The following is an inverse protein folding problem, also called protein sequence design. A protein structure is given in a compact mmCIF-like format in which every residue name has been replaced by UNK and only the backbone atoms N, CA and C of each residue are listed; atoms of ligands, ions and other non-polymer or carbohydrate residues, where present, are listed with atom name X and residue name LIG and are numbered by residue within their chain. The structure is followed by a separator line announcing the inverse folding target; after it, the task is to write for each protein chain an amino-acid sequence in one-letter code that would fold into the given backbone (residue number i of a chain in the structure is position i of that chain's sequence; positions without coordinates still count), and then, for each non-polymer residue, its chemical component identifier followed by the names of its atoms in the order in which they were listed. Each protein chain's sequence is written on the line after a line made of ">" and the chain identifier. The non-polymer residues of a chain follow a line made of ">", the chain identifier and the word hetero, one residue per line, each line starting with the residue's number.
data_IF_900009183920
#
_entry.id   IF_900009183920
#
_cell.length_a   1.000
_cell.length_b   1.000
_cell.length_c   1.000
_cell.angle_alpha   90.00
_cell.angle_beta   90.00
_cell.angle_gamma   90.00
#
_symmetry.space_group_name_H-M   'P 1'
#
loop_
_entity.id
_entity.type
_entity.pdbx_description
1 polymer ?
#
# COMPACT_ATOMS: atom_id res chain seq x y z
N UNK A 1 -16.94 30.03 3.50
CA UNK A 1 -16.00 28.98 2.99
C UNK A 1 -15.50 28.50 4.21
N UNK A 2 -15.69 27.32 4.66
CA UNK A 2 -15.38 26.60 5.78
C UNK A 2 -14.46 25.46 5.13
N UNK A 3 -12.89 25.55 5.56
CA UNK A 3 -11.91 25.12 5.77
C UNK A 3 -12.05 23.59 5.93
N UNK A 4 -12.46 22.60 4.60
CA UNK A 4 -12.66 20.65 5.05
C UNK A 4 -11.25 20.29 5.01
N UNK A 5 -10.27 20.75 6.37
CA UNK A 5 -8.90 20.34 6.75
C UNK A 5 -8.50 19.27 7.63
N UNK A 6 -9.79 18.99 8.65
CA UNK A 6 -9.92 18.45 9.52
C UNK A 6 -9.88 16.91 9.40
N UNK A 7 -11.05 16.14 8.33
CA UNK A 7 -11.34 14.89 8.76
C UNK A 7 -10.47 14.22 7.54
N UNK A 8 -9.82 14.87 6.56
CA UNK A 8 -9.42 14.25 5.59
C UNK A 8 -7.11 14.14 6.20
N UNK A 9 -7.12 14.62 6.30
CA UNK A 9 -5.39 14.46 7.30
C UNK A 9 -5.77 13.17 8.42
N UNK A 10 -7.24 12.90 8.87
CA UNK A 10 -7.23 11.97 10.26
C UNK A 10 -7.17 10.57 9.28
N UNK A 11 -7.81 11.13 7.99
CA UNK A 11 -8.02 9.84 7.55
C UNK A 11 -7.13 9.22 6.30
N UNK A 12 -5.69 9.81 6.28
CA UNK A 12 -4.64 9.90 5.62
C UNK A 12 -4.06 9.01 7.00
N UNK A 13 -3.74 9.52 7.99
CA UNK A 13 -3.07 8.80 9.01
C UNK A 13 -3.65 7.62 9.30
N UNK A 14 -4.77 7.07 9.36
CA UNK A 14 -5.28 5.85 9.46
C UNK A 14 -4.84 4.55 8.55
N UNK A 15 -4.81 5.19 7.49
CA UNK A 15 -4.15 4.51 6.13
C UNK A 15 -2.87 3.79 6.11
N UNK A 16 -1.59 4.73 7.27
CA UNK A 16 -0.44 4.02 7.43
C UNK A 16 -0.37 2.97 8.44
N UNK A 17 -1.13 3.37 9.14
CA UNK A 17 -1.14 2.33 10.38
C UNK A 17 -1.63 0.75 9.39
N UNK A 18 -2.80 0.68 8.85
CA UNK A 18 -2.62 -0.77 7.95
C UNK A 18 -1.72 -0.99 6.67
N UNK A 19 -0.91 -0.51 6.72
CA UNK A 19 0.36 -0.79 5.88
C UNK A 19 1.44 -1.10 6.46
N UNK A 20 1.28 -1.59 8.18
CA UNK A 20 2.26 -2.25 9.14
C UNK A 20 2.32 -3.78 8.01
N UNK A 21 3.99 -4.39 8.61
CA UNK A 21 4.39 -4.61 7.54
C UNK A 21 3.96 -5.99 6.56
N UNK A 22 3.18 -5.39 5.83
CA UNK A 22 3.40 -7.06 4.73
C UNK A 22 4.94 -6.03 3.98
N UNK A 23 5.53 -6.66 4.78
CA UNK A 23 7.19 -6.79 4.41
C UNK A 23 6.95 -7.30 2.44
N UNK A 24 7.47 -6.16 1.98
CA UNK A 24 7.69 -5.82 0.64
C UNK A 24 8.83 -7.23 0.47
N UNK A 25 7.84 -8.52 0.54
CA UNK A 25 8.58 -9.83 -0.12
C UNK A 25 9.94 -10.50 0.54
N UNK A 26 10.09 -9.78 1.93
CA UNK A 26 10.94 -10.63 3.52
C UNK A 26 10.27 -10.71 4.41
N UNK A 27 9.69 -11.32 4.88
CA UNK A 27 9.21 -11.71 6.15
C UNK A 27 10.94 -12.45 6.34
N UNK A 28 11.25 -11.70 7.35
CA UNK A 28 12.08 -12.40 8.42
C UNK A 28 12.33 -14.33 8.26
N UNK A 29 11.04 -14.52 8.18
CA UNK A 29 10.22 -16.29 8.43
C UNK A 29 10.43 -16.90 7.05
N UNK A 30 10.95 -15.76 5.81
CA UNK A 30 11.38 -17.13 4.40
C UNK A 30 12.55 -17.59 4.31
N UNK A 31 13.16 -17.28 5.38
CA UNK A 31 14.82 -17.61 5.48
C UNK A 31 14.62 -19.53 5.52
N UNK A 32 13.73 -19.96 4.31
CA UNK A 32 14.05 -21.20 4.15
C UNK A 32 14.90 -21.33 3.31
N UNK A 33 16.39 -21.90 3.56
CA UNK A 33 17.07 -21.96 2.30
C UNK A 33 16.75 -22.33 1.22
N UNK A 34 16.33 -21.35 0.39
CA UNK A 34 15.59 -21.72 -1.06
C UNK A 34 17.34 -22.17 -2.55
N UNK A 35 17.57 -23.43 -2.25
CA UNK A 35 18.25 -23.64 -3.54
C UNK A 35 18.06 -22.55 -4.77
N UNK A 36 19.16 -21.82 -4.97
CA UNK A 36 18.77 -21.74 -6.40
C UNK A 36 19.34 -21.95 -7.42
N UNK A 37 18.08 -22.52 -8.28
CA UNK A 37 17.58 -22.76 -9.27
C UNK A 37 17.81 -21.32 -10.50
N UNK A 38 19.35 -21.36 -11.05
CA UNK A 38 19.34 -20.23 -11.91
C UNK A 38 18.46 -20.60 -13.63
N UNK A 39 17.32 -19.76 -13.32
CA UNK A 39 16.67 -19.36 -14.78
C UNK A 39 17.47 -18.09 -15.81
N UNK A 40 18.19 -18.82 -16.80
CA UNK A 40 18.94 -17.72 -17.94
C UNK A 40 18.32 -17.20 -18.34
N UNK A 41 18.56 -15.73 -18.44
CA UNK A 41 17.75 -14.90 -19.03
C UNK A 41 18.79 -13.66 -20.22
N UNK A 42 19.19 -13.53 -21.22
CA UNK A 42 20.15 -12.78 -21.66
C UNK A 42 19.35 -11.84 -21.61
N UNK A 43 19.95 -10.72 -21.50
CA UNK A 43 20.05 -9.23 -21.94
C UNK A 43 19.28 -8.30 -21.86
N UNK A 44 19.84 -7.35 -20.37
CA UNK A 44 19.33 -6.19 -19.41
C UNK A 44 21.10 -6.17 -19.19
N UNK A 45 21.82 -4.76 -18.79
CA UNK A 45 22.80 -4.52 -18.25
C UNK A 45 22.38 -4.60 -16.82
N UNK A 46 22.96 -5.59 -16.09
CA UNK A 46 23.07 -5.91 -15.14
C UNK A 46 23.94 -5.19 -14.03
N UNK A 47 23.43 -4.08 -13.40
CA UNK A 47 24.17 -3.70 -11.84
C UNK A 47 24.34 -4.52 -11.41
N UNK A 48 25.68 -4.65 -11.21
CA UNK A 48 26.57 -5.67 -10.65
C UNK A 48 26.32 -5.66 -9.22
N UNK A 49 25.43 -6.78 -9.05
CA UNK A 49 24.81 -6.88 -7.79
C UNK A 49 26.21 -7.40 -6.62
N UNK A 50 26.52 -7.13 -5.36
CA UNK A 50 26.82 -7.84 -4.34
C UNK A 50 27.33 -9.10 -4.22
N UNK A 51 27.34 -9.81 -4.30
CA UNK A 51 28.10 -11.12 -4.29
C UNK A 51 27.21 -11.79 -3.00
N UNK A 52 26.21 -12.00 -2.57
CA UNK A 52 25.67 -12.45 -1.02
C UNK A 52 26.58 -13.73 -0.09
N UNK A 53 27.16 -13.01 0.72
CA UNK A 53 28.13 -13.50 1.70
C UNK A 53 26.85 -13.94 2.46
N UNK A 54 27.43 -16.04 2.67
CA UNK A 54 26.68 -16.75 3.53
C UNK A 54 26.84 -16.29 5.06
N UNK A 55 26.08 -16.23 6.34
CA UNK A 55 26.14 -15.83 7.77
C UNK A 55 27.08 -17.11 8.40
N UNK A 56 28.35 -16.67 9.27
CA UNK A 56 28.87 -17.78 9.87
C UNK A 56 27.87 -19.06 10.22
N UNK A 57 28.46 -20.51 10.64
CA UNK A 57 27.96 -21.72 11.18
C UNK A 57 27.18 -21.11 12.69
N UNK A 58 28.31 -19.89 13.45
CA UNK A 58 27.81 -19.73 14.38
C UNK A 58 26.46 -19.23 14.54
N UNK A 59 26.17 -17.73 13.36
CA UNK A 59 25.27 -17.32 13.76
C UNK A 59 24.06 -17.59 12.84
N UNK A 60 24.19 -18.82 11.89
CA UNK A 60 23.45 -19.95 11.71
C UNK A 60 22.69 -20.74 12.77
N UNK A 61 23.50 -20.85 13.43
CA UNK A 61 22.65 -21.66 15.06
C UNK A 61 22.18 -20.47 16.14
N UNK A 62 22.50 -19.19 15.42
CA UNK A 62 22.02 -18.00 16.55
C UNK A 62 20.38 -18.05 15.85
N UNK A 63 20.28 -17.92 14.64
CA UNK A 63 19.04 -17.68 14.04
C UNK A 63 18.27 -18.79 13.86
N UNK A 64 18.86 -19.72 13.51
CA UNK A 64 17.97 -20.81 14.25
C UNK A 64 17.08 -21.28 15.80
N UNK A 65 17.69 -20.74 16.41
CA UNK A 65 16.78 -20.40 18.00
C UNK A 65 16.57 -19.41 17.94
N UNK A 66 16.77 -18.71 17.34
CA UNK A 66 15.85 -16.93 17.65
C UNK A 66 14.35 -17.05 16.63
N UNK A 67 14.34 -17.34 15.63
CA UNK A 67 13.51 -17.18 14.55
C UNK A 67 12.26 -17.69 15.20
N UNK A 68 12.24 -19.09 15.93
CA UNK A 68 10.88 -19.09 16.58
C UNK A 68 10.31 -18.04 17.70
N UNK A 69 11.29 -17.49 18.54
CA UNK A 69 11.30 -16.80 19.36
C UNK A 69 10.12 -15.50 19.01
N UNK A 70 10.89 -14.81 18.04
CA UNK A 70 10.17 -13.82 17.02
C UNK A 70 8.35 -14.51 16.79
N UNK A 71 8.30 -15.66 15.31
CA UNK A 71 7.17 -16.07 15.63
C UNK A 71 5.91 -15.83 16.59
N UNK A 72 6.80 -16.44 17.80
CA UNK A 72 5.82 -16.11 18.90
C UNK A 72 5.82 -15.11 19.91
N UNK A 73 6.27 -13.90 19.25
CA UNK A 73 6.44 -12.41 19.82
C UNK A 73 7.22 -12.56 21.11
N UNK A 74 8.36 -13.65 21.57
CA UNK A 74 8.91 -13.24 22.72
C UNK A 74 10.08 -12.26 22.26
N UNK A 75 10.17 -11.11 22.19
CA UNK A 75 11.11 -10.36 21.47
C UNK A 75 12.20 -10.38 22.44
N UNK A 76 12.34 -9.71 23.59
CA UNK A 76 13.50 -10.10 24.63
C UNK A 76 14.51 -11.24 24.69
N UNK A 77 13.36 -12.44 24.36
CA UNK A 77 14.43 -13.15 24.40
C UNK A 77 15.69 -13.79 23.16
N UNK A 78 14.95 -13.47 21.97
CA UNK A 78 15.16 -12.88 20.76
C UNK A 78 16.60 -12.38 20.70
N UNK A 79 15.74 -10.61 21.36
CA UNK A 79 17.43 -9.89 21.37
C UNK A 79 18.49 -10.51 22.33
N UNK A 80 18.33 -10.78 23.19
CA UNK A 80 18.87 -12.14 24.13
C UNK A 80 20.13 -12.99 23.23
N UNK A 81 19.72 -13.77 22.32
CA UNK A 81 20.16 -14.76 21.56
C UNK A 81 21.22 -13.85 20.87
N UNK A 82 20.83 -12.38 20.09
CA UNK A 82 21.56 -11.74 19.46
C UNK A 82 22.58 -10.86 20.13
N UNK A 83 23.16 -10.75 22.01
CA UNK A 83 24.04 -10.34 21.89
C UNK A 83 25.14 -10.65 22.15
N UNK A 84 25.59 -12.17 21.79
CA UNK A 84 27.08 -12.72 21.58
C UNK A 84 27.75 -11.83 20.33
N UNK A 85 26.76 -11.63 19.31
CA UNK A 85 27.09 -10.73 18.13
C UNK A 85 27.53 -9.47 18.39
N UNK A 86 26.76 -8.53 19.01
CA UNK A 86 27.43 -7.31 19.54
C UNK A 86 28.52 -7.11 20.22
N UNK A 87 29.02 -7.99 20.69
CA UNK A 87 30.31 -7.81 21.32
C UNK A 87 31.48 -7.37 20.80
N UNK A 88 32.01 -6.14 20.46
CA UNK A 88 33.08 -5.47 20.07
C UNK A 88 34.04 -6.47 19.38
N UNK A 89 34.53 -7.84 20.26
CA UNK A 89 35.77 -8.32 19.90
C UNK A 89 35.58 -9.55 19.48
N UNK A 90 34.13 -9.68 19.41
CA UNK A 90 33.43 -11.48 19.03
C UNK A 90 34.08 -11.67 17.68
N UNK A 91 34.48 -12.85 17.59
CA UNK A 91 34.40 -13.49 16.01
C UNK A 91 33.21 -13.57 15.23
N UNK A 92 32.44 -13.05 14.78
CA UNK A 92 31.74 -12.97 13.93
C UNK A 92 31.90 -11.59 12.95
N UNK A 93 31.74 -12.37 11.78
CA UNK A 93 31.58 -11.32 10.58
C UNK A 93 30.97 -9.75 10.50
N UNK A 94 31.52 -9.10 10.01
CA UNK A 94 30.57 -8.07 8.80
C UNK A 94 29.29 -8.59 8.58
N UNK A 95 28.99 -9.70 7.34
CA UNK A 95 27.59 -9.91 7.49
C UNK A 95 26.59 -10.86 8.95
N UNK A 96 27.85 -11.25 9.74
CA UNK A 96 26.93 -11.94 11.08
C UNK A 96 26.46 -10.80 11.86
N UNK A 97 27.15 -9.62 11.52
CA UNK A 97 26.92 -8.38 12.08
C UNK A 97 25.45 -7.33 11.74
N UNK A 98 25.55 -7.71 9.94
CA UNK A 98 24.33 -7.07 9.26
C UNK A 98 23.09 -7.98 9.45
N UNK A 99 23.34 -9.03 9.74
CA UNK A 99 22.50 -9.97 10.27
C UNK A 99 21.66 -9.62 11.97
N UNK A 100 22.76 -9.24 12.63
CA UNK A 100 21.96 -9.07 13.60
C UNK A 100 21.34 -7.84 13.54
N UNK A 101 22.32 -6.72 13.15
CA UNK A 101 20.95 -5.40 12.92
C UNK A 101 19.76 -5.53 12.36
N UNK A 102 19.51 -5.90 11.02
CA UNK A 102 18.75 -6.85 10.64
C UNK A 102 17.37 -6.78 11.81
N UNK A 103 17.47 -8.01 12.07
CA UNK A 103 17.27 -8.23 13.07
C UNK A 103 17.11 -7.65 14.56
N UNK A 104 17.58 -7.41 14.71
CA UNK A 104 17.49 -6.04 16.16
C UNK A 104 16.89 -4.99 15.41
N UNK A 105 16.58 -4.28 14.57
CA UNK A 105 15.95 -3.31 13.77
C UNK A 105 14.37 -3.32 13.84
N UNK A 106 13.99 -5.41 12.80
CA UNK A 106 13.03 -5.16 13.14
C UNK A 106 12.02 -5.30 14.69
N UNK A 107 12.84 -6.08 15.15
CA UNK A 107 12.15 -6.31 17.00
C UNK A 107 11.92 -5.09 17.57
N UNK A 108 12.91 -3.89 17.91
CA UNK A 108 12.74 -2.94 17.53
C UNK A 108 10.92 -2.01 17.33
N UNK A 109 10.93 -2.36 15.73
CA UNK A 109 10.35 -1.74 15.12
C UNK A 109 8.88 -2.31 15.80
N UNK A 110 8.92 -3.89 15.75
CA UNK A 110 8.24 -4.44 16.54
C UNK A 110 7.46 -4.40 18.06
N UNK A 111 7.79 -3.59 18.49
CA UNK A 111 8.16 -3.22 20.18
C UNK A 111 7.78 -1.46 20.34
N UNK A 112 7.44 -0.82 18.88
CA UNK A 112 7.37 0.78 19.21
C UNK A 112 8.50 1.68 19.99
N UNK A 113 9.57 0.54 19.52
CA UNK A 113 10.93 1.39 20.10
C UNK A 113 11.75 2.35 18.98
N UNK A 114 11.02 3.10 18.43
CA UNK A 114 11.51 3.57 17.08
C UNK A 114 13.19 4.25 17.22
N UNK A 115 13.34 4.73 18.14
CA UNK A 115 14.61 5.13 17.95
C UNK A 115 15.94 4.27 18.04
N UNK A 116 15.44 3.14 18.59
CA UNK A 116 16.63 1.86 18.89
C UNK A 116 16.25 1.08 17.30
N UNK A 117 15.23 0.87 16.56
CA UNK A 117 14.91 0.35 15.13
C UNK A 117 15.86 1.58 14.28
N UNK A 118 15.95 2.70 13.99
CA UNK A 118 16.27 3.51 13.65
C UNK A 118 17.88 3.67 13.84
N UNK A 119 18.42 3.32 14.45
CA UNK A 119 19.70 3.20 15.06
C UNK A 119 20.27 1.63 14.51
N UNK A 120 19.73 0.93 14.50
CA UNK A 120 19.88 -0.62 14.35
C UNK A 120 20.06 -0.81 12.75
N UNK A 121 19.28 -0.31 11.99
CA UNK A 121 18.97 -0.26 10.42
C UNK A 121 19.79 0.40 9.97
N UNK A 122 20.32 2.08 10.68
CA UNK A 122 21.81 2.83 10.13
C UNK A 122 23.13 1.57 10.29
N UNK A 123 22.71 0.88 11.32
CA UNK A 123 23.91 0.09 11.74
C UNK A 123 24.07 -0.66 10.74
N UNK A 124 22.90 -1.52 10.08
CA UNK A 124 23.05 -2.37 9.36
C UNK A 124 23.51 -1.71 7.90
N UNK A 125 23.12 -0.46 7.30
CA UNK A 125 23.50 0.20 6.17
C UNK A 125 24.78 0.56 6.12
N UNK A 126 25.34 0.63 7.36
CA UNK A 126 27.17 1.11 7.59
C UNK A 126 27.39 -0.17 7.75
N UNK A 127 27.17 -1.33 7.49
CA UNK A 127 28.13 -2.75 7.44
C UNK A 127 28.86 -3.02 6.14
N UNK A 128 29.64 -3.44 5.60
CA UNK A 128 30.62 -3.41 4.36
C UNK A 128 29.94 -4.99 3.57
N UNK A 129 29.89 -5.74 4.25
CA UNK A 129 28.66 -6.83 3.77
C UNK A 129 27.60 -7.18 3.88
N UNK A 130 26.84 -6.45 4.46
CA UNK A 130 25.14 -6.03 4.37
C UNK A 130 24.87 -6.39 2.73
N UNK A 131 24.12 -7.24 2.41
CA UNK A 131 23.78 -7.69 1.14
C UNK A 131 22.66 -6.81 0.62
N UNK A 132 22.66 -6.50 -0.85
CA UNK A 132 21.24 -5.74 -1.73
C UNK A 132 19.88 -5.92 -0.65
N UNK A 133 19.69 -6.56 -0.80
CA UNK A 133 18.20 -7.27 0.15
C UNK A 133 18.04 -6.13 1.55
N UNK A 134 19.08 -6.87 2.47
CA UNK A 134 19.24 -6.28 4.10
C UNK A 134 18.98 -4.70 3.73
N UNK A 135 20.06 -4.07 2.86
CA UNK A 135 20.00 -2.85 2.96
C UNK A 135 18.60 -2.30 1.76
N UNK A 136 18.02 -2.44 1.42
CA UNK A 136 16.93 -2.15 0.63
C UNK A 136 15.68 -2.48 1.87
N UNK A 137 15.48 -3.42 2.14
CA UNK A 137 14.64 -3.62 3.75
C UNK A 137 14.98 -2.66 4.65
N UNK A 138 16.46 -2.41 5.02
CA UNK A 138 16.64 -1.83 5.97
C UNK A 138 16.22 -0.10 5.34
N UNK A 139 16.31 0.85 4.16
CA UNK A 139 15.81 1.93 3.53
C UNK A 139 14.60 1.89 3.48
N UNK A 140 13.80 1.18 3.33
CA UNK A 140 12.17 1.28 3.30
C UNK A 140 12.00 1.05 5.04
N UNK A 141 12.43 0.55 5.91
CA UNK A 141 11.83 0.76 7.18
C UNK A 141 12.38 2.25 7.72
N UNK A 142 13.68 3.04 7.17
CA UNK A 142 14.05 3.41 7.74
C UNK A 142 13.02 4.82 7.17
N UNK A 143 12.27 4.98 5.87
CA UNK A 143 11.71 5.93 5.51
C UNK A 143 9.92 5.74 5.78
N UNK A 144 9.71 4.27 6.48
CA UNK A 144 8.45 4.43 7.54
C UNK A 144 8.81 5.19 8.58
N UNK A 145 9.95 4.88 9.66
CA UNK A 145 10.35 5.82 10.97
C UNK A 145 10.53 6.96 10.77
N UNK A 146 10.61 7.65 9.26
CA UNK A 146 10.76 9.03 9.21
C UNK A 146 9.93 9.66 9.18
N UNK A 147 8.67 8.64 8.25
CA UNK A 147 7.46 8.90 8.06
C UNK A 147 6.26 9.09 9.67
N UNK A 148 6.79 8.04 10.63
CA UNK A 148 6.11 8.35 11.51
C UNK A 148 6.18 9.64 12.63
N UNK A 149 7.88 9.54 12.76
CA UNK A 149 8.55 10.63 13.16
C UNK A 149 8.22 12.23 12.53
N UNK A 150 6.97 12.02 11.50
CA UNK A 150 6.89 13.46 10.60
C UNK A 150 7.82 13.82 10.11
N UNK A 151 9.28 13.41 10.10
CA UNK A 151 9.96 14.07 9.32
C UNK A 151 9.77 13.68 7.60
N UNK A 152 9.04 13.95 7.09
CA UNK A 152 8.83 14.06 5.97
C UNK A 152 9.54 13.88 4.84
N UNK A 153 10.67 14.72 4.89
CA UNK A 153 11.79 14.98 3.61
C UNK A 153 12.53 13.93 3.95
N UNK A 154 12.89 13.62 5.12
CA UNK A 154 14.06 12.54 5.00
C UNK A 154 13.16 11.44 5.10
N UNK A 155 12.29 11.09 5.36
CA UNK A 155 11.04 9.86 4.56
C UNK A 155 11.10 9.77 3.03
N UNK A 156 10.97 10.60 2.31
CA UNK A 156 11.05 10.96 0.89
C UNK A 156 12.61 10.27 0.19
N UNK A 157 13.50 11.06 1.12
CA UNK A 157 15.11 10.63 0.65
C UNK A 157 15.03 9.16 1.10
N UNK A 158 15.18 8.61 1.55
CA UNK A 158 14.93 6.85 1.63
C UNK A 158 14.50 6.33 0.90
N UNK A 159 13.18 6.92 0.35
CA UNK A 159 12.21 6.25 -0.51
C UNK A 159 13.01 6.08 -1.82
N UNK A 160 13.45 7.46 -2.09
CA UNK A 160 13.93 7.64 -3.31
C UNK A 160 15.25 6.87 -3.30
N UNK A 161 16.01 6.61 -2.26
CA UNK A 161 16.93 5.99 -2.25
C UNK A 161 16.83 3.72 -2.64
N UNK A 162 15.68 3.83 -1.86
CA UNK A 162 15.94 2.74 -2.17
C UNK A 162 14.79 2.57 -3.74
N UNK A 163 14.02 2.97 -4.01
CA UNK A 163 13.53 3.11 -5.33
C UNK A 163 14.78 3.21 -6.65
N UNK A 164 15.87 3.69 -6.08
CA UNK A 164 17.12 3.66 -7.01
C UNK A 164 17.46 2.23 -6.86
N UNK A 165 17.30 1.59 -6.25
CA UNK A 165 17.41 0.20 -6.25
C UNK A 165 17.21 -0.98 -6.67
N UNK A 166 15.57 -0.36 -6.85
CA UNK A 166 14.34 -1.84 -7.14
C UNK A 166 14.62 -2.13 -8.89
N UNK A 167 14.38 -2.31 -9.43
CA UNK A 167 13.95 -3.34 -11.00
C UNK A 167 12.50 -2.99 -11.15
N UNK A 168 11.91 -3.29 -10.26
CA UNK A 168 10.12 -3.30 -10.56
C UNK A 168 9.78 -2.36 -8.86
N UNK A 169 9.71 -1.34 -8.94
CA UNK A 169 9.10 -0.04 -7.51
C UNK A 169 7.32 -0.72 -7.66
N UNK A 170 7.48 -0.93 -6.23
CA UNK A 170 5.97 -1.28 -6.06
C UNK A 170 5.20 -0.14 -5.71
N UNK A 171 3.64 -0.32 -6.48
CA UNK A 171 2.72 1.15 -6.30
C UNK A 171 2.57 1.54 -4.50
N UNK A 172 2.76 0.79 -4.06
CA UNK A 172 2.99 1.05 -2.46
C UNK A 172 3.91 2.05 -2.09
N UNK A 173 5.13 1.96 -2.64
CA UNK A 173 6.24 2.81 -2.33
C UNK A 173 6.01 4.39 -3.14
N UNK A 174 5.34 4.17 -4.22
CA UNK A 174 4.60 5.39 -4.61
C UNK A 174 3.79 6.13 -3.97
N UNK A 175 3.36 5.48 -3.47
CA UNK A 175 1.95 5.84 -2.46
C UNK A 175 2.19 6.31 -1.24
N UNK A 176 2.99 6.26 -0.76
CA UNK A 176 4.13 6.43 0.45
C UNK A 176 4.49 7.86 -0.20
N UNK A 177 5.17 7.96 -1.28
CA UNK A 177 5.99 8.79 -1.59
C UNK A 177 4.93 10.00 -1.65
N UNK A 178 4.13 9.71 -2.60
CA UNK A 178 2.62 10.75 -2.92
C UNK A 178 2.37 11.35 -1.30
N UNK A 179 1.81 10.41 -0.01
CA UNK A 179 1.47 10.73 1.11
C UNK A 179 2.95 11.64 1.67
N UNK A 180 3.79 11.48 1.64
CA UNK A 180 4.77 12.34 2.19
C UNK A 180 5.09 13.86 1.57
N UNK A 181 4.82 13.94 0.02
CA UNK A 181 4.77 15.01 -0.86
C UNK A 181 3.80 15.80 -0.03
N UNK A 182 2.43 15.37 0.56
CA UNK A 182 1.39 15.87 0.36
C UNK A 182 1.58 16.49 1.64
N UNK A 183 2.29 15.89 2.64
CA UNK A 183 2.39 16.40 4.44
C UNK A 183 3.15 17.81 4.23
N UNK A 184 4.47 17.40 3.18
CA UNK A 184 5.10 19.00 3.16
C UNK A 184 4.47 20.36 2.20
N UNK A 185 3.14 19.65 1.79
CA UNK A 185 2.56 20.72 1.00
C UNK A 185 3.06 20.49 -0.58
N UNK A 186 3.70 19.53 -0.84
CA UNK A 186 4.48 19.61 -2.22
C UNK A 186 3.76 19.09 -3.48
N UNK A 187 2.10 19.49 -3.43
CA UNK A 187 1.57 18.63 -4.04
C UNK A 187 1.51 18.18 -6.05
N UNK A 188 2.28 19.05 -6.57
CA UNK A 188 2.96 18.66 -7.80
C UNK A 188 3.43 17.17 -7.75
N UNK A 189 4.15 17.34 -6.87
CA UNK A 189 5.53 16.20 -7.07
C UNK A 189 4.59 14.63 -6.54
N UNK A 190 3.56 15.31 -5.24
CA UNK A 190 2.48 14.01 -4.77
C UNK A 190 1.29 13.64 -6.14
N UNK A 191 1.45 14.46 -6.67
CA UNK A 191 0.24 13.85 -8.20
C UNK A 191 1.08 13.20 -8.55
N UNK A 192 2.57 13.91 -9.40
CA UNK A 192 3.00 12.93 -10.43
C UNK A 192 3.42 11.32 -9.50
N UNK A 193 3.49 11.22 -8.16
CA UNK A 193 4.04 10.47 -7.16
C UNK A 193 2.55 8.73 -7.68
N UNK A 194 1.62 9.49 -7.43
CA UNK A 194 -0.05 9.40 -6.87
C UNK A 194 0.12 8.99 -8.60
N UNK A 195 0.43 9.26 -9.55
CA UNK A 195 -0.69 9.08 -10.91
C UNK A 195 0.44 7.93 -11.39
N UNK A 196 1.74 7.57 -10.97
CA UNK A 196 2.94 6.71 -11.21
C UNK A 196 2.09 5.58 -10.42
N UNK A 197 1.74 5.85 -8.60
CA UNK A 197 1.34 4.46 -8.34
C UNK A 197 0.33 3.75 -8.58
N UNK A 198 -1.20 4.37 -9.48
CA UNK A 198 -2.14 4.17 -10.00
C UNK A 198 -1.62 3.35 -11.17
N UNK A 199 -0.85 3.88 -11.97
CA UNK A 199 -0.18 3.46 -13.50
C UNK A 199 -0.18 2.22 -13.30
N UNK A 200 0.98 1.37 -12.08
CA UNK A 200 1.71 0.43 -12.06
C UNK A 200 0.51 -0.80 -11.57
N UNK A 201 -0.84 -0.08 -10.70
CA UNK A 201 -1.58 -0.98 -10.66
C UNK A 201 -2.45 -0.80 -11.94
N UNK A 202 -2.91 -0.22 -12.67
CA UNK A 202 -3.35 -0.75 -13.47
C UNK A 202 -3.23 -0.76 -15.01
N UNK A 203 -1.97 -0.91 -15.35
CA UNK A 203 -0.86 -1.34 -16.29
C UNK A 203 -1.04 -3.14 -16.06
N UNK A 204 -1.49 -3.78 -14.57
CA UNK A 204 -1.24 -5.12 -14.44
C UNK A 204 -2.23 -6.12 -15.24
N UNK A 205 -2.06 -6.72 -15.85
CA UNK A 205 -3.15 -7.94 -16.38
C UNK A 205 -3.36 -8.88 -15.35
N UNK A 206 -4.77 -9.11 -14.50
CA UNK A 206 -5.16 -10.01 -13.34
C UNK A 206 -5.65 -11.16 -14.24
N UNK A 207 -5.43 -11.89 -13.78
CA UNK A 207 -6.36 -13.28 -14.21
C UNK A 207 -7.45 -13.18 -13.53
N UNK A 208 -8.52 -14.16 -14.12
CA UNK A 208 -9.72 -13.70 -13.77
C UNK A 208 -9.94 -15.32 -13.06
N UNK A 209 -10.46 -15.31 -12.03
CA UNK A 209 -11.15 -16.50 -11.11
C UNK A 209 -11.85 -16.66 -10.87
N UNK A 210 -12.72 -17.61 -10.92
CA UNK A 210 -14.05 -18.15 -10.52
C UNK A 210 -14.33 -19.28 -9.12
N UNK A 211 -14.99 -19.33 -8.11
CA UNK A 211 -15.01 -20.06 -7.73
C UNK A 211 -15.70 -21.66 -8.43
N UNK A 212 -14.88 -22.78 -7.98
CA UNK A 212 -15.63 -24.04 -8.46
C UNK A 212 -17.00 -24.48 -7.32
N UNK A 213 -18.00 -24.71 -7.75
CA UNK A 213 -19.16 -24.88 -7.82
C UNK A 213 -19.12 -26.90 -7.53
N UNK A 214 -19.78 -27.33 -6.60
CA UNK A 214 -19.95 -28.92 -6.42
C UNK A 214 -21.37 -28.92 -6.79
N UNK A 215 -21.88 -30.56 -7.25
CA UNK A 215 -22.68 -30.91 -8.10
C UNK A 215 -24.35 -30.27 -7.71
N UNK A 216 -24.24 -29.64 -6.00
CA UNK A 216 -25.22 -28.81 -6.05
C UNK A 216 -25.76 -27.36 -6.11
N UNK A 217 -24.56 -27.30 -6.52
CA UNK A 217 -23.81 -25.60 -7.00
C UNK A 217 -23.85 -24.51 -5.83
N UNK A 218 -23.03 -25.26 -4.95
CA UNK A 218 -22.36 -24.76 -3.45
C UNK A 218 -21.30 -24.05 -4.09
N UNK A 219 -20.73 -22.76 -3.52
CA UNK A 219 -19.07 -22.79 -3.51
C UNK A 219 -18.10 -23.48 -2.38
N UNK A 220 -17.40 -24.21 -3.66
CA UNK A 220 -16.60 -25.42 -2.84
C UNK A 220 -15.20 -24.91 -1.74
N UNK A 221 -14.69 -23.40 -2.50
CA UNK A 221 -14.20 -22.58 -1.65
C UNK A 221 -12.33 -22.59 -2.52
N UNK A 222 -12.95 -23.57 -3.62
CA UNK A 222 -11.70 -23.93 -4.60
C UNK A 222 -12.12 -22.40 -5.48
N UNK A 223 -10.54 -21.97 -6.14
CA UNK A 223 -10.62 -21.29 -7.14
C UNK A 223 -10.46 -21.71 -8.19
N UNK A 224 -10.83 -21.68 -9.69
CA UNK A 224 -9.93 -21.91 -10.95
C UNK A 224 -9.54 -20.64 -12.02
N UNK A 225 -8.67 -20.68 -12.53
CA UNK A 225 -8.44 -19.76 -13.55
C UNK A 225 -9.38 -20.35 -14.87
N UNK A 226 -10.47 -18.47 -15.33
CA UNK A 226 -10.88 -18.69 -16.79
C UNK A 226 -10.09 -18.52 -18.25
N UNK A 227 -8.71 -18.02 -17.48
CA UNK A 227 -7.95 -18.29 -18.79
C UNK A 227 -8.12 -16.56 -19.27
N UNK A 228 -8.82 -16.22 -18.82
CA UNK A 228 -9.22 -14.21 -19.25
C UNK A 228 -8.52 -14.02 -18.22
N UNK A 229 -7.83 -12.65 -18.64
CA UNK A 229 -7.80 -11.11 -17.54
C UNK A 229 -8.32 -10.31 -17.73
N UNK A 230 -7.99 -9.11 -16.66
CA UNK A 230 -8.99 -8.07 -16.89
C UNK A 230 -7.59 -7.13 -16.43
N UNK A 231 -7.67 -5.42 -16.72
CA UNK A 231 -6.51 -5.03 -15.93
C UNK A 231 -6.81 -4.36 -14.49
N UNK A 232 -5.52 -4.31 -13.67
CA UNK A 232 -6.06 -4.39 -12.29
C UNK A 232 -6.69 -2.97 -12.35
N UNK A 233 -6.73 -2.31 -10.91
CA UNK A 233 -7.61 -1.11 -10.39
C UNK A 233 -6.72 -0.99 -9.26
N UNK A 234 -6.65 0.70 -9.15
CA UNK A 234 -5.73 1.07 -8.28
C UNK A 234 -6.19 1.18 -6.84
N UNK A 235 -5.67 1.13 -5.83
CA UNK A 235 -6.24 1.02 -4.02
C UNK A 235 -7.02 2.40 -4.17
N UNK A 236 -8.53 1.40 -3.37
CA UNK A 236 -9.04 3.03 -3.37
C UNK A 236 -8.14 4.64 -2.25
N UNK A 237 -7.32 4.26 -1.56
CA UNK A 237 -7.01 5.09 -1.06
C UNK A 237 -5.98 6.04 -2.00
N UNK A 238 -5.53 5.56 -2.95
CA UNK A 238 -4.53 5.94 -4.01
C UNK A 238 -5.85 6.69 -4.65
N UNK A 239 -6.69 6.70 -5.39
CA UNK A 239 -8.13 7.95 -5.76
C UNK A 239 -8.89 8.41 -4.75
N UNK A 240 -8.48 8.96 -3.10
CA UNK A 240 -8.86 9.50 -2.03
C UNK A 240 -8.06 10.71 -1.98
N UNK A 241 -6.51 9.81 -2.54
CA UNK A 241 -5.49 11.01 -2.38
C UNK A 241 -5.16 11.85 -3.63
N UNK A 242 -5.74 11.44 -4.58
CA UNK A 242 -5.91 11.90 -6.17
C UNK A 242 -6.74 12.93 -5.74
N UNK A 243 -8.07 12.59 -5.47
CA UNK A 243 -8.91 13.44 -4.66
C UNK A 243 -8.80 15.08 -3.78
N UNK A 244 -8.01 14.32 -3.17
CA UNK A 244 -7.42 15.62 -2.10
C UNK A 244 -6.62 16.43 -2.50
N UNK A 245 -5.53 15.94 -3.36
CA UNK A 245 -4.39 16.71 -4.29
C UNK A 245 -5.03 17.85 -5.58
N UNK A 246 -6.04 17.20 -6.04
CA UNK A 246 -7.19 18.31 -7.21
C UNK A 246 -7.80 19.14 -6.25
N UNK A 247 -8.42 18.87 -4.96
CA UNK A 247 -9.13 19.85 -4.20
C UNK A 247 -8.41 21.07 -3.68
N UNK A 248 -7.02 20.60 -2.58
CA UNK A 248 -5.84 21.23 -3.03
C UNK A 248 -5.38 22.56 -3.98
N UNK A 249 -5.18 21.83 -5.38
CA UNK A 249 -4.72 22.50 -6.30
C UNK A 249 -5.84 23.08 -7.11
N UNK A 250 -7.50 23.07 -6.21
CA UNK A 250 -8.50 23.99 -7.30
C UNK A 250 -8.49 23.10 -8.60
N UNK A 251 -8.78 21.88 -8.87
CA UNK A 251 -8.90 21.30 -10.14
C UNK A 251 -10.28 20.66 -10.24
N UNK A 252 -11.32 21.07 -9.80
CA UNK A 252 -12.55 20.36 -8.96
C UNK A 252 -13.25 19.67 -10.27
N UNK A 253 -12.86 20.27 -12.05
CA UNK A 253 -12.98 19.30 -12.67
C UNK A 253 -12.42 18.12 -13.20
N UNK A 254 -11.37 17.43 -12.46
CA UNK A 254 -10.25 16.27 -12.57
C UNK A 254 -11.21 15.79 -11.94
N UNK A 255 -11.68 15.74 -10.82
CA UNK A 255 -12.32 14.70 -9.29
C UNK A 255 -13.75 13.86 -10.02
N UNK A 256 -14.63 14.47 -10.87
CA UNK A 256 -15.28 13.41 -11.77
C UNK A 256 -15.41 12.19 -12.48
N UNK A 257 -14.02 11.78 -13.32
CA UNK A 257 -13.46 10.64 -13.86
C UNK A 257 -13.35 9.93 -12.73
N UNK A 258 -12.38 10.15 -11.39
CA UNK A 258 -12.07 9.24 -10.33
C UNK A 258 -13.55 9.15 -9.20
N UNK A 259 -14.10 9.74 -9.03
CA UNK A 259 -15.76 8.94 -8.46
C UNK A 259 -16.42 8.00 -9.23
N UNK A 260 -16.10 8.00 -10.56
CA UNK A 260 -16.81 7.17 -11.72
C UNK A 260 -15.93 5.70 -11.80
N UNK A 261 -14.84 5.60 -11.41
CA UNK A 261 -13.90 4.65 -11.08
C UNK A 261 -14.21 4.23 -9.66
N UNK A 262 -14.83 5.02 -8.67
CA UNK A 262 -14.75 4.71 -7.44
C UNK A 262 -16.20 4.15 -6.98
N UNK A 263 -17.22 4.80 -8.23
CA UNK A 263 -18.57 3.72 -8.15
C UNK A 263 -18.26 2.52 -8.32
N UNK A 264 -17.97 2.44 -9.74
CA UNK A 264 -17.61 0.96 -10.41
C UNK A 264 -16.95 -0.21 -9.90
N UNK A 265 -15.56 0.16 -8.73
CA UNK A 265 -14.54 -0.52 -8.25
C UNK A 265 -15.21 -0.32 -6.62
N UNK A 266 -15.30 0.11 -5.75
CA UNK A 266 -15.47 0.52 -4.78
C UNK A 266 -17.10 0.88 -4.31
N UNK A 267 -18.10 0.46 -4.58
CA UNK A 267 -19.23 1.14 -4.25
C UNK A 267 -19.77 1.22 -3.08
N UNK A 268 -20.04 2.66 -2.44
CA UNK A 268 -20.08 3.12 -1.54
C UNK A 268 -21.27 4.36 -1.27
N UNK A 269 -22.37 4.35 -0.37
CA UNK A 269 -22.63 5.75 -0.75
C UNK A 269 -22.03 6.91 -0.83
N UNK A 270 -21.68 7.80 -0.59
CA UNK A 270 -21.20 8.42 -1.03
C UNK A 270 -20.03 8.75 -1.99
N UNK A 271 -19.74 7.87 -2.58
CA UNK A 271 -19.44 8.10 -3.81
C UNK A 271 -20.45 8.24 -4.73
N UNK A 272 -21.61 7.82 -4.83
CA UNK A 272 -22.86 7.88 -5.79
C UNK A 272 -22.94 8.89 -5.64
N UNK A 273 -23.22 9.23 -3.89
CA UNK A 273 -24.35 10.52 -3.92
C UNK A 273 -23.23 12.06 -4.29
N UNK A 274 -21.89 12.00 -4.02
CA UNK A 274 -20.99 12.65 -4.68
C UNK A 274 -20.89 12.93 -6.14
N UNK A 275 -20.84 11.81 -7.07
CA UNK A 275 -21.09 11.57 -8.28
C UNK A 275 -22.18 12.44 -8.45
N UNK A 276 -23.43 11.86 -7.91
CA UNK A 276 -24.64 12.88 -8.49
C UNK A 276 -24.44 14.10 -8.65
N UNK A 277 -24.11 14.80 -7.39
CA UNK A 277 -23.98 15.86 -7.33
C UNK A 277 -23.00 16.72 -7.82
N UNK A 278 -22.17 16.10 -8.55
CA UNK A 278 -21.34 16.83 -9.61
C UNK A 278 -21.46 16.73 -10.71
N UNK A 279 -22.60 15.84 -11.36
CA UNK A 279 -23.24 16.28 -12.31
C UNK A 279 -24.58 16.96 -12.41
N UNK A 280 -24.91 17.09 -11.04
CA UNK A 280 -26.01 18.03 -11.26
C UNK A 280 -25.71 19.60 -11.19
N UNK A 281 -24.28 19.92 -10.94
CA UNK A 281 -23.73 21.08 -10.69
C UNK A 281 -23.15 21.56 -12.17
N UNK A 282 -23.33 20.57 -13.30
CA UNK A 282 -22.78 20.51 -14.66
C UNK A 282 -23.82 20.56 -15.29
N UNK A 283 -24.46 20.72 -15.00
CA UNK A 283 -26.55 20.19 -15.96
C UNK A 283 -26.45 19.32 -16.35
N UNK A 284 -25.35 18.29 -15.65
CA UNK A 284 -26.02 17.09 -16.47
C UNK A 284 -26.97 15.76 -15.88
N UNK A 285 -28.40 16.17 -15.82
CA UNK A 285 -29.63 15.50 -15.28
C UNK A 285 -29.58 14.35 -15.44
N UNK A 286 -29.36 13.64 -16.79
CA UNK A 286 -29.69 12.57 -16.93
C UNK A 286 -28.66 11.52 -16.12
N UNK A 287 -26.83 12.06 -15.91
CA UNK A 287 -26.02 11.20 -15.20
C UNK A 287 -26.12 11.00 -14.07
N UNK A 288 -26.90 12.18 -13.53
CA UNK A 288 -27.22 12.37 -11.67
C UNK A 288 -28.46 11.30 -11.46
N UNK A 289 -29.47 11.91 -12.44
CA UNK A 289 -30.49 10.07 -12.16
C UNK A 289 -29.90 9.41 -12.49
N UNK A 290 -28.87 8.81 -13.21
CA UNK A 290 -28.15 7.30 -13.67
C UNK A 290 -27.72 6.71 -12.09
N UNK A 291 -26.74 8.33 -11.45
CA UNK A 291 -25.80 7.75 -10.46
C UNK A 291 -27.11 7.38 -9.29
N UNK A 292 -27.65 8.62 -9.40
CA UNK A 292 -29.08 7.87 -7.63
C UNK A 292 -29.84 6.99 -8.16
N UNK A 293 -29.89 6.57 -9.22
CA UNK A 293 -31.07 5.67 -9.69
C UNK A 293 -29.85 3.92 -9.50
N UNK A 294 -28.51 4.28 -9.91
CA UNK A 294 -27.87 3.44 -9.27
C UNK A 294 -27.72 2.81 -7.72
N UNK A 295 -27.58 3.87 -7.13
CA UNK A 295 -27.57 3.82 -5.87
C UNK A 295 -28.48 3.16 -4.77
N UNK A 296 -29.89 3.57 -5.66
CA UNK A 296 -30.96 3.20 -5.23
C UNK A 296 -31.21 1.21 -5.13
N UNK A 297 -30.69 0.76 -6.76
CA UNK A 297 -31.26 -0.50 -7.18
C UNK A 297 -29.74 -0.58 -6.26
N UNK A 298 -28.67 -0.27 -5.91
CA UNK A 298 -27.74 -1.08 -4.57
C UNK A 298 -27.80 -0.93 -3.17
N UNK A 299 -29.38 -0.79 -2.67
CA UNK A 299 -29.90 -0.34 -1.88
C UNK A 299 -28.76 0.66 -0.50
N UNK A 300 -28.22 1.39 -1.77
CA UNK A 300 -26.88 2.38 -0.69
C UNK A 300 -27.96 4.09 -0.65
N UNK A 301 -29.03 4.05 -0.86
CA UNK A 301 -30.01 5.75 -0.30
C UNK A 301 -30.77 4.96 0.89
N UNK A 302 -30.17 6.08 1.93
CA UNK A 302 -31.07 6.08 3.53
C UNK A 302 -31.80 7.49 3.58
N UNK A 303 -31.86 8.36 3.07
CA UNK A 303 -32.01 9.71 3.39
C UNK A 303 -33.50 10.09 2.21
N UNK A 304 -34.88 10.73 2.77
CA UNK A 304 -35.35 11.09 2.36
C UNK A 304 -34.99 11.65 1.35
N UNK A 305 -34.21 13.09 1.14
CA UNK A 305 -34.22 13.67 0.43
C UNK A 305 -33.56 13.07 -0.89
N UNK A 306 -33.06 11.82 -0.49
CA UNK A 306 -32.03 11.20 -1.62
C UNK A 306 -33.41 10.73 -2.46
N UNK A 307 -34.18 10.00 -1.70
CA UNK A 307 -35.36 9.31 -2.34
C UNK A 307 -36.23 10.38 -3.13
N UNK A 308 -36.59 11.66 -2.82
CA UNK A 308 -37.17 12.81 -3.12
C UNK A 308 -36.26 13.09 -4.52
N UNK A 309 -35.24 12.95 -4.40
CA UNK A 309 -34.06 14.06 -5.49
C UNK A 309 -34.28 12.62 -6.98
N UNK A 310 -34.21 11.98 -6.61
CA UNK A 310 -34.18 10.86 -7.30
C UNK A 310 -35.55 10.74 -8.20
N UNK A 311 -36.67 10.63 -7.45
CA UNK A 311 -38.36 10.77 -7.84
C UNK A 311 -38.45 12.14 -8.56
N UNK A 312 -37.71 13.31 -8.28
CA UNK A 312 -38.13 14.04 -9.17
C UNK A 312 -37.40 14.29 -10.70
N UNK A 313 -36.15 13.77 -10.55
CA UNK A 313 -35.56 13.46 -11.96
C UNK A 313 -35.66 12.74 -12.57
N UNK A 314 -36.72 11.39 -12.09
CA UNK A 314 -37.22 10.51 -13.27
C UNK A 314 -38.92 11.02 -13.32
N UNK A 315 -39.41 11.74 -12.65
CA UNK A 315 -40.35 12.40 -13.23
C UNK A 315 -40.22 13.50 -14.44
N UNK A 316 -38.87 14.15 -14.50
CA UNK A 316 -38.73 14.76 -15.19
C UNK A 316 -38.22 14.63 -16.55
N UNK A 317 -37.97 12.95 -16.54
CA UNK A 317 -37.28 12.59 -17.43
C UNK A 317 -38.46 11.29 -18.03
N UNK A 318 -39.74 11.69 -18.01
CA UNK A 318 -40.72 10.96 -18.23
C UNK A 318 -40.61 9.65 -17.50
N UNK A 319 -40.79 9.24 -16.31
CA UNK A 319 -40.64 7.80 -15.70
C UNK A 319 -41.29 7.99 -14.71
N UNK A 320 -42.92 8.45 -14.76
CA UNK A 320 -43.43 8.62 -13.65
C UNK A 320 -43.80 7.48 -12.63
N UNK A 321 -44.34 6.20 -13.35
CA UNK A 321 -44.36 5.16 -12.75
C UNK A 321 -42.83 4.20 -11.59
N UNK A 322 -41.76 4.51 -11.90
CA UNK A 322 -40.51 4.53 -11.75
C UNK A 322 -40.33 5.62 -10.38
N UNK A 323 -40.88 6.32 -11.10
CA UNK A 323 -40.67 7.94 -9.10
C UNK A 323 -41.69 7.81 -8.37
N UNK A 324 -42.67 7.27 -8.75
CA UNK A 324 -43.60 6.72 -7.66
C UNK A 324 -43.12 5.05 -6.42
N UNK A 325 -42.29 4.66 -7.47
CA UNK A 325 -41.92 3.76 -6.78
C UNK A 325 -40.91 3.54 -5.53
N UNK A 326 -40.02 5.17 -5.79
CA UNK A 326 -38.47 5.52 -5.08
C UNK A 326 -39.38 6.17 -4.02
N UNK A 327 -40.75 6.57 -3.83
CA UNK A 327 -41.17 7.65 -2.40
C UNK A 327 -41.83 6.54 -1.43
#
# INVERSE_FOLDING_TARGET
>A
MKKLSYPIKLLLLTSVFSLLPVAVGVSPLDYKGSSLEAADDENKKKKKRRRTKLPSKKMQRILQAMVPLIEVEQWDEALLALEPVAVIDSKFTSTDRAKMYYYRGYIYFSQEKYDLAEKAYKDLIAEPDSNDQERQGALFSLSQLSYIAEEYQRAINYLLEWLAGEEEPSSDAYGLIAQAYYQIENYPKSVEAIDTAINIQESQDIKIKVPVLDAEGNETGEMIETGETRKGVAKENHYLLKMALYSELKKDLEVLPIYEILVQYYPKKRYWTNLSGLYGQRDRQMDQMGALEAAYDDRLLDKQREFTALSQLLFMFENPRKAARVI
#
